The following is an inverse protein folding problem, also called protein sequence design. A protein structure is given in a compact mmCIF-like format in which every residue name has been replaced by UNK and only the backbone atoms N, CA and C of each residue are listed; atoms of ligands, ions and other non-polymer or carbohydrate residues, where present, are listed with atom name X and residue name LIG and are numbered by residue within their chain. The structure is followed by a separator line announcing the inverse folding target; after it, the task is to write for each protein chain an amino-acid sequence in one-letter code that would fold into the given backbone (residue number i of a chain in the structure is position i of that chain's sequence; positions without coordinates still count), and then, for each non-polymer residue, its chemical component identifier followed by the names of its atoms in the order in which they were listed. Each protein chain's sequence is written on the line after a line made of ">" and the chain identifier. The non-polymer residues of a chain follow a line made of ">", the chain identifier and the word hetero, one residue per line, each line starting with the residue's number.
data_IF_939018499952
#
_entry.id   IF_939018499952
#
_cell.length_a   1.000
_cell.length_b   1.000
_cell.length_c   1.000
_cell.angle_alpha   90.00
_cell.angle_beta   90.00
_cell.angle_gamma   90.00
#
_symmetry.space_group_name_H-M   'P 1'
#
loop_
_entity.id
_entity.type
_entity.pdbx_description
1 polymer ?
#
# COMPACT_ATOMS: atom_id res chain seq x y z
N UNK A 1 -21.63 28.24 -62.99
CA UNK A 1 -21.61 29.85 -63.75
C UNK A 1 -19.86 30.35 -63.35
N UNK A 2 -18.85 30.13 -64.63
CA UNK A 2 -18.73 30.85 -64.99
C UNK A 2 -17.60 32.15 -64.45
N UNK A 3 -16.49 32.08 -64.03
CA UNK A 3 -15.39 32.85 -65.23
C UNK A 3 -15.30 33.99 -64.49
N UNK A 4 -13.63 34.15 -64.04
CA UNK A 4 -12.55 35.24 -64.59
C UNK A 4 -11.15 35.15 -64.03
N UNK A 5 -10.54 35.01 -64.84
CA UNK A 5 -8.96 34.75 -64.72
C UNK A 5 -8.16 35.95 -64.53
N UNK A 6 -6.92 35.92 -65.06
CA UNK A 6 -5.53 35.99 -64.20
C UNK A 6 -5.19 37.39 -64.40
N UNK A 7 -3.69 37.05 -63.45
CA UNK A 7 -2.66 38.40 -64.21
C UNK A 7 -2.22 38.38 -62.52
N UNK A 8 -0.91 39.05 -62.18
CA UNK A 8 0.60 39.24 -62.76
C UNK A 8 1.12 39.10 -61.91
N UNK A 9 3.17 38.90 -61.78
CA UNK A 9 4.07 38.78 -61.49
C UNK A 9 4.24 39.06 -59.75
N UNK A 10 5.00 37.63 -59.52
CA UNK A 10 6.34 38.23 -59.43
C UNK A 10 7.22 39.01 -58.23
N UNK A 11 7.86 38.80 -57.30
CA UNK A 11 9.45 39.05 -57.47
C UNK A 11 9.76 38.44 -55.87
N UNK A 12 10.49 37.48 -56.24
CA UNK A 12 11.78 36.76 -55.29
C UNK A 12 12.15 37.86 -54.02
N UNK A 13 12.42 37.49 -53.06
CA UNK A 13 12.96 38.28 -52.12
C UNK A 13 13.22 37.33 -51.05
N UNK A 14 14.71 36.35 -51.53
CA UNK A 14 15.05 35.39 -50.27
C UNK A 14 15.93 36.32 -49.46
N UNK A 15 15.58 36.30 -48.34
CA UNK A 15 16.23 36.93 -47.34
C UNK A 15 16.20 36.09 -46.02
N UNK A 16 17.71 35.51 -45.75
CA UNK A 16 18.25 34.42 -45.25
C UNK A 16 17.70 34.76 -43.56
N UNK A 17 17.00 33.94 -43.14
CA UNK A 17 16.44 33.50 -41.43
C UNK A 17 18.02 33.32 -40.64
N UNK A 18 18.75 33.81 -40.50
CA UNK A 18 19.96 33.27 -39.64
C UNK A 18 19.28 33.01 -38.10
N UNK A 19 18.95 31.49 -38.26
CA UNK A 19 18.44 31.52 -36.97
C UNK A 19 20.03 31.45 -35.68
N UNK A 20 19.85 32.68 -34.65
CA UNK A 20 20.51 32.73 -33.24
C UNK A 20 19.94 31.98 -32.90
N UNK A 21 21.09 30.77 -32.50
CA UNK A 21 21.39 29.54 -31.28
C UNK A 21 21.18 30.45 -30.10
N UNK A 22 20.51 30.92 -29.46
CA UNK A 22 20.26 31.17 -27.75
C UNK A 22 21.18 30.25 -26.69
N UNK A 23 22.52 31.08 -27.36
CA UNK A 23 23.49 30.10 -26.27
C UNK A 23 23.17 30.38 -24.92
N UNK A 24 22.27 30.34 -24.02
CA UNK A 24 21.67 30.44 -22.76
C UNK A 24 22.92 30.23 -22.04
N UNK A 25 23.50 31.49 -21.23
CA UNK A 25 25.02 31.29 -20.65
C UNK A 25 24.79 30.02 -19.21
N UNK A 26 26.05 29.41 -19.39
CA UNK A 26 26.00 28.42 -18.26
C UNK A 26 25.87 28.76 -16.71
N UNK A 27 24.69 28.61 -16.64
CA UNK A 27 24.72 28.94 -15.02
C UNK A 27 26.03 28.65 -13.87
N UNK A 28 26.20 30.24 -13.56
CA UNK A 28 27.16 31.09 -12.33
C UNK A 28 27.43 29.21 -11.53
N UNK A 29 28.38 28.72 -11.03
CA UNK A 29 29.02 28.04 -10.25
C UNK A 29 27.86 28.78 -8.57
N UNK A 30 27.38 27.52 -7.96
CA UNK A 30 26.87 28.14 -6.80
C UNK A 30 27.86 28.24 -5.63
N UNK A 31 28.08 29.31 -4.68
CA UNK A 31 29.53 28.90 -3.83
C UNK A 31 29.43 27.94 -2.79
N UNK A 32 30.26 27.20 -2.41
CA UNK A 32 30.42 26.03 -2.14
C UNK A 32 29.68 26.02 0.00
N UNK A 33 29.87 27.17 -0.25
CA UNK A 33 29.02 27.34 1.35
C UNK A 33 27.45 27.85 1.15
N UNK A 34 27.32 27.92 0.20
CA UNK A 34 25.86 28.07 -0.41
C UNK A 34 25.23 26.86 -0.52
N UNK A 35 25.68 25.85 -1.24
CA UNK A 35 25.23 24.67 -1.37
C UNK A 35 25.42 23.69 0.05
N UNK A 36 26.30 23.99 0.83
CA UNK A 36 26.28 23.18 2.15
C UNK A 36 25.03 23.52 2.99
N UNK A 37 25.09 25.09 3.28
CA UNK A 37 23.37 25.52 3.25
C UNK A 37 22.14 24.86 2.76
N UNK A 38 21.98 24.67 1.69
CA UNK A 38 20.90 24.09 1.42
C UNK A 38 21.05 22.63 1.41
N UNK A 39 22.23 21.80 1.05
CA UNK A 39 21.97 20.61 1.54
C UNK A 39 21.68 20.35 2.96
N UNK A 40 22.41 21.26 4.26
CA UNK A 40 21.46 21.08 5.52
C UNK A 40 20.19 21.26 5.71
N UNK A 41 19.54 21.96 5.01
CA UNK A 41 18.14 22.17 4.87
C UNK A 41 17.44 21.43 4.46
N UNK A 42 17.83 20.72 3.53
CA UNK A 42 17.31 19.26 2.61
C UNK A 42 17.19 17.95 4.23
N UNK A 43 18.30 17.90 4.28
CA UNK A 43 19.00 16.56 4.85
C UNK A 43 17.78 17.18 6.28
N UNK A 44 17.71 18.09 6.88
CA UNK A 44 16.63 18.33 8.08
C UNK A 44 15.21 18.09 7.69
N UNK A 45 15.06 18.30 6.18
CA UNK A 45 13.08 17.82 5.67
C UNK A 45 13.22 16.46 5.45
N UNK A 46 14.56 15.70 5.04
CA UNK A 46 14.11 14.63 4.68
C UNK A 46 14.29 13.58 6.54
N UNK A 47 15.20 14.18 7.62
CA UNK A 47 14.96 13.58 8.60
C UNK A 47 13.70 13.94 9.23
N UNK A 48 13.38 14.77 9.23
CA UNK A 48 11.40 14.84 9.35
C UNK A 48 10.48 13.63 8.83
N UNK A 49 10.68 13.94 7.82
CA UNK A 49 9.65 12.60 6.94
C UNK A 49 10.07 11.29 7.33
N UNK A 50 11.31 11.16 7.11
CA UNK A 50 11.53 9.56 7.91
C UNK A 50 10.81 9.73 9.37
N UNK A 51 10.95 10.11 9.96
CA UNK A 51 11.00 10.09 11.55
C UNK A 51 8.97 10.01 11.59
N UNK A 52 8.81 10.56 10.20
CA UNK A 52 7.26 10.24 10.17
C UNK A 52 6.58 8.67 9.79
N UNK A 53 7.70 8.41 8.51
CA UNK A 53 7.54 7.46 7.97
C UNK A 53 7.13 6.28 9.17
N UNK A 54 8.66 6.22 10.02
CA UNK A 54 8.89 5.21 11.07
C UNK A 54 7.89 5.73 12.31
N UNK A 55 6.85 6.60 11.97
CA UNK A 55 5.78 6.32 13.28
C UNK A 55 4.84 5.68 12.80
N UNK A 56 4.39 5.89 11.34
CA UNK A 56 3.35 5.25 10.73
C UNK A 56 3.56 3.54 10.55
N UNK A 57 4.97 2.90 10.60
CA UNK A 57 4.98 1.84 9.82
C UNK A 57 4.30 1.54 11.76
N UNK A 58 5.16 1.83 12.49
CA UNK A 58 5.01 1.41 14.23
C UNK A 58 3.62 1.09 14.30
N UNK A 59 2.47 1.82 13.57
CA UNK A 59 1.41 2.32 13.64
C UNK A 59 0.59 1.01 13.12
N UNK A 60 1.10 0.92 12.03
CA UNK A 60 0.61 -0.60 10.90
C UNK A 60 1.08 -1.55 11.46
N UNK A 61 2.08 -1.93 11.92
CA UNK A 61 2.90 -2.44 13.02
C UNK A 61 1.93 -2.87 14.20
N UNK A 62 1.42 -2.21 14.83
CA UNK A 62 0.24 -2.47 15.97
C UNK A 62 -0.94 -3.02 15.62
N UNK A 63 -1.81 -2.15 14.77
CA UNK A 63 -2.67 -2.65 14.12
C UNK A 63 -2.54 -4.10 13.62
N UNK A 64 -1.73 -4.32 13.08
CA UNK A 64 -1.61 -5.84 12.29
C UNK A 64 -0.99 -6.70 13.46
N UNK A 65 -0.54 -6.39 14.77
CA UNK A 65 -0.97 -7.30 15.74
C UNK A 65 -1.95 -7.35 16.62
N UNK A 66 -2.83 -6.50 16.23
CA UNK A 66 -4.31 -6.72 17.12
C UNK A 66 -5.32 -7.52 16.02
N UNK A 67 -5.04 -7.21 14.87
CA UNK A 67 -5.93 -8.51 13.94
C UNK A 67 -5.60 -9.67 13.71
N UNK A 68 -4.35 -9.74 14.18
CA UNK A 68 -3.43 -11.45 14.57
C UNK A 68 -4.41 -11.57 15.48
N UNK A 69 -4.64 -11.12 16.93
CA UNK A 69 -5.38 -11.58 18.05
C UNK A 69 -6.74 -11.75 17.87
N UNK A 70 -7.03 -10.72 17.32
CA UNK A 70 -8.69 -11.15 16.64
C UNK A 70 -9.12 -12.42 16.06
N UNK A 71 -8.18 -12.64 14.38
CA UNK A 71 -8.41 -13.50 14.12
C UNK A 71 -7.81 -14.34 14.66
N UNK A 72 -7.26 -14.74 15.75
CA UNK A 72 -6.51 -15.80 16.86
C UNK A 72 -8.17 -16.18 17.64
N UNK A 73 -8.70 -15.39 18.36
CA UNK A 73 -9.97 -15.44 18.40
C UNK A 73 -11.13 -15.83 18.34
N UNK A 74 -11.42 -15.60 17.08
CA UNK A 74 -12.50 -15.80 15.91
C UNK A 74 -12.04 -17.17 15.59
N UNK A 75 -10.99 -17.80 15.74
CA UNK A 75 -10.40 -19.04 15.06
C UNK A 75 -11.10 -20.03 16.06
N UNK A 76 -11.33 -19.64 17.43
CA UNK A 76 -11.10 -19.99 18.45
C UNK A 76 -12.87 -20.29 18.76
N UNK A 77 -13.46 -18.99 18.70
CA UNK A 77 -14.87 -18.76 18.60
C UNK A 77 -15.49 -20.32 17.22
N UNK A 78 -14.87 -20.38 16.57
CA UNK A 78 -15.40 -21.21 15.27
C UNK A 78 -15.06 -22.47 15.41
N UNK A 79 -13.69 -22.73 16.31
CA UNK A 79 -13.69 -24.25 16.98
C UNK A 79 -14.79 -24.75 17.58
N UNK A 80 -15.17 -23.66 18.28
CA UNK A 80 -16.10 -24.00 19.51
C UNK A 80 -17.52 -23.94 18.74
N UNK A 81 -18.07 -23.10 18.13
CA UNK A 81 -18.84 -23.44 17.21
C UNK A 81 -19.03 -24.80 16.82
N UNK A 82 -17.98 -25.44 16.08
CA UNK A 82 -17.90 -26.62 15.33
C UNK A 82 -17.57 -27.76 16.10
N UNK A 83 -17.74 -27.88 17.39
CA UNK A 83 -17.22 -28.75 18.33
C UNK A 83 -18.95 -29.03 18.62
N UNK A 84 -19.87 -27.70 19.36
CA UNK A 84 -21.02 -28.30 19.76
C UNK A 84 -22.28 -28.99 18.26
N UNK A 85 -21.86 -28.07 17.17
CA UNK A 85 -22.63 -28.66 15.89
C UNK A 85 -22.14 -30.32 16.00
N UNK A 86 -20.79 -30.62 16.29
CA UNK A 86 -20.74 -31.90 16.03
C UNK A 86 -21.16 -32.69 17.16
N UNK A 87 -21.19 -32.32 18.39
CA UNK A 87 -22.11 -32.98 20.05
C UNK A 87 -23.82 -33.32 19.13
N UNK A 88 -24.51 -31.85 18.34
CA UNK A 88 -26.03 -32.43 18.16
C UNK A 88 -25.65 -33.42 17.02
N UNK A 89 -24.64 -33.37 16.58
CA UNK A 89 -24.42 -34.34 15.42
C UNK A 89 -24.32 -36.07 16.24
N UNK A 90 -24.05 -36.32 16.88
CA UNK A 90 -24.16 -37.34 18.03
C UNK A 90 -25.55 -37.52 18.78
N UNK A 91 -25.52 -36.39 19.06
CA UNK A 91 -26.92 -36.65 19.61
C UNK A 91 -28.08 -36.70 18.61
N UNK A 92 -28.27 -36.45 17.73
CA UNK A 92 -29.21 -36.54 16.47
C UNK A 92 -28.81 -37.95 15.99
N UNK A 93 -27.82 -38.81 15.91
CA UNK A 93 -26.89 -40.50 15.83
C UNK A 93 -27.50 -40.98 16.73
N UNK A 94 -27.49 -41.02 17.86
CA UNK A 94 -28.63 -41.17 19.01
C UNK A 94 -30.00 -41.34 18.85
N UNK A 95 -30.41 -40.53 19.01
CA UNK A 95 -32.01 -40.67 18.29
C UNK A 95 -32.57 -41.07 17.46
N UNK A 96 -31.88 -41.32 16.34
CA UNK A 96 -31.99 -42.22 15.05
C UNK A 96 -31.41 -43.25 15.28
N UNK A 97 -31.11 -43.92 16.47
CA UNK A 97 -30.41 -45.48 16.80
C UNK A 97 -31.18 -45.64 17.56
N UNK A 98 -32.25 -45.44 18.36
CA UNK A 98 -33.56 -45.28 19.35
C UNK A 98 -34.70 -45.29 18.68
N UNK A 99 -34.67 -45.16 17.63
CA UNK A 99 -35.75 -44.91 16.47
C UNK A 99 -36.64 -43.68 17.18
N UNK A 100 -36.32 -42.74 17.48
CA UNK A 100 -36.62 -41.68 18.03
C UNK A 100 -36.69 -40.39 16.61
N UNK A 101 -37.25 -40.71 15.45
CA UNK A 101 -37.00 -39.98 14.79
C UNK A 101 -37.55 -38.24 14.80
N UNK A 102 -38.26 -38.16 16.15
CA UNK A 102 -38.85 -36.77 16.34
C UNK A 102 -37.99 -35.87 16.74
N UNK A 103 -36.82 -36.93 17.72
CA UNK A 103 -35.46 -36.40 18.41
C UNK A 103 -34.58 -35.59 17.45
N UNK A 104 -34.35 -36.53 16.23
CA UNK A 104 -33.31 -36.53 15.35
C UNK A 104 -33.66 -34.89 14.28
N UNK A 105 -34.88 -35.34 13.83
CA UNK A 105 -35.31 -33.97 13.05
C UNK A 105 -35.53 -32.74 14.01
N UNK A 106 -35.71 -32.48 15.26
CA UNK A 106 -34.51 -31.42 16.46
C UNK A 106 -33.33 -31.24 16.28
N UNK A 107 -32.63 -32.00 15.97
CA UNK A 107 -31.12 -32.03 16.28
C UNK A 107 -30.54 -31.41 14.89
N UNK A 108 -31.37 -32.00 13.75
CA UNK A 108 -31.24 -32.10 12.41
C UNK A 108 -30.98 -30.51 11.96
N UNK A 109 -32.41 -29.70 12.55
CA UNK A 109 -32.88 -28.33 12.27
C UNK A 109 -31.76 -27.22 13.14
N UNK A 110 -31.59 -27.83 14.31
CA UNK A 110 -30.12 -26.95 14.81
C UNK A 110 -29.24 -27.11 14.38
N UNK A 111 -28.08 -28.15 13.77
CA UNK A 111 -27.27 -28.19 13.33
C UNK A 111 -27.29 -27.41 12.25
N UNK A 112 -28.15 -27.29 11.03
CA UNK A 112 -27.98 -26.77 9.79
C UNK A 112 -28.29 -25.55 9.78
N UNK A 113 -28.37 -24.98 11.30
CA UNK A 113 -28.37 -23.39 11.85
C UNK A 113 -27.03 -22.86 11.93
N UNK A 114 -26.97 -23.56 13.14
CA UNK A 114 -25.62 -23.69 13.23
C UNK A 114 -24.24 -24.04 12.22
N UNK A 115 -24.53 -24.60 11.04
CA UNK A 115 -23.79 -24.89 9.75
C UNK A 115 -23.73 -23.48 9.17
N UNK A 116 -24.76 -22.92 9.05
CA UNK A 116 -25.26 -21.67 8.66
C UNK A 116 -24.02 -20.12 9.24
N UNK A 117 -24.57 -20.51 10.57
CA UNK A 117 -23.56 -19.54 10.97
C UNK A 117 -22.04 -19.66 11.09
N UNK A 118 -22.16 -21.12 11.54
CA UNK A 118 -20.04 -21.24 10.60
C UNK A 118 -20.06 -21.03 9.13
N UNK A 119 -20.59 -21.29 8.46
CA UNK A 119 -20.45 -20.95 7.38
C UNK A 119 -19.98 -19.06 7.16
N UNK A 120 -20.59 -18.48 7.68
CA UNK A 120 -20.48 -17.08 7.77
C UNK A 120 -19.04 -16.55 8.71
N UNK A 121 -19.52 -17.12 9.44
CA UNK A 121 -17.87 -16.70 10.41
C UNK A 121 -16.74 -16.93 9.42
N UNK A 122 -16.94 -18.53 8.55
CA UNK A 122 -15.29 -18.56 8.14
C UNK A 122 -15.14 -18.13 7.05
N UNK A 123 -16.40 -17.24 6.32
CA UNK A 123 -16.43 -16.00 5.26
C UNK A 123 -15.58 -15.49 5.42
N UNK A 124 -16.15 -14.77 6.92
CA UNK A 124 -15.60 -13.24 7.87
C UNK A 124 -14.29 -13.63 7.65
N UNK A 125 -13.56 -14.65 8.91
CA UNK A 125 -12.38 -14.73 9.16
C UNK A 125 -11.45 -14.71 7.83
N UNK A 126 -11.93 -15.29 6.96
CA UNK A 126 -11.31 -15.19 5.44
C UNK A 126 -10.63 -14.57 5.17
N UNK A 127 -12.11 -13.62 5.07
CA UNK A 127 -12.18 -11.65 4.75
C UNK A 127 -10.51 -10.97 5.45
N UNK A 128 -10.71 -11.05 6.76
CA UNK A 128 -9.58 -10.25 8.10
C UNK A 128 -8.51 -11.43 7.64
N UNK A 129 -8.13 -12.64 7.43
CA UNK A 129 -6.96 -12.86 6.89
C UNK A 129 -6.33 -12.26 5.31
N UNK A 130 -7.59 -11.91 4.55
CA UNK A 130 -6.90 -11.41 3.14
C UNK A 130 -6.38 -9.67 3.51
N UNK A 131 -7.22 -8.93 4.39
CA UNK A 131 -7.11 -7.54 4.86
C UNK A 131 -5.52 -7.58 5.26
N UNK A 132 -5.69 -8.50 6.52
CA UNK A 132 -4.33 -8.47 7.27
C UNK A 132 -3.16 -9.15 6.29
N UNK A 133 -3.30 -9.60 5.47
CA UNK A 133 -2.53 -9.97 4.29
C UNK A 133 -1.75 -8.67 3.70
N UNK A 134 -2.83 -7.83 2.86
CA UNK A 134 -2.22 -6.44 2.18
C UNK A 134 -1.61 -5.90 3.25
N UNK A 135 -2.79 -5.45 4.32
CA UNK A 135 -1.80 -4.92 5.24
C UNK A 135 -0.20 -4.84 5.64
N UNK A 136 -0.21 -5.95 5.93
CA UNK A 136 0.94 -6.54 5.88
C UNK A 136 2.22 -6.67 5.20
N UNK A 137 1.48 -6.20 3.87
CA UNK A 137 2.57 -6.17 2.22
C UNK A 137 2.57 -4.75 2.15
N UNK A 138 1.78 -3.60 2.72
CA UNK A 138 1.81 -2.19 2.45
C UNK A 138 2.72 -1.84 3.35
N UNK A 139 2.35 -2.05 4.36
CA UNK A 139 3.58 -2.14 5.42
C UNK A 139 4.97 -2.43 5.24
N UNK A 140 5.39 -3.33 4.44
CA UNK A 140 6.55 -3.89 4.30
C UNK A 140 7.26 -3.21 2.91
N UNK A 141 6.07 -2.87 1.80
CA UNK A 141 6.58 -1.83 0.86
C UNK A 141 6.76 0.11 1.71
N UNK A 142 6.20 0.15 2.46
CA UNK A 142 6.55 1.65 3.38
C UNK A 142 8.08 1.28 4.17
N UNK A 143 8.14 0.22 4.86
CA UNK A 143 9.60 -0.19 5.25
C UNK A 143 10.70 0.04 4.60
N UNK A 144 10.45 -0.74 3.04
CA UNK A 144 11.47 -0.51 1.73
C UNK A 144 11.65 0.64 1.73
N UNK A 145 10.53 1.21 1.11
CA UNK A 145 10.67 2.82 0.60
C UNK A 145 11.38 4.05 1.88
N UNK A 146 11.03 3.79 3.30
CA UNK A 146 12.01 4.33 4.17
C UNK A 146 13.45 3.76 4.40
N UNK A 147 13.66 2.75 3.93
CA UNK A 147 14.75 2.43 3.69
C UNK A 147 15.68 2.69 2.92
N UNK A 148 14.97 2.91 1.32
CA UNK A 148 15.80 3.45 0.38
C UNK A 148 16.15 5.37 0.67
N UNK A 149 15.00 5.74 1.41
CA UNK A 149 15.29 7.15 1.67
C UNK A 149 16.38 7.37 2.55
N UNK A 150 16.43 6.70 3.85
CA UNK A 150 17.80 6.65 4.25
C UNK A 150 18.53 6.33 4.06
N UNK A 151 18.99 5.13 3.04
CA UNK A 151 20.33 5.58 2.28
C UNK A 151 20.54 6.61 1.54
N UNK A 152 19.29 7.18 0.71
CA UNK A 152 19.78 7.80 -0.26
C UNK A 152 20.61 9.35 0.76
N UNK A 153 19.54 9.74 1.92
CA UNK A 153 20.15 10.50 3.21
C UNK A 153 21.44 10.67 3.38
N UNK A 154 21.61 8.96 3.98
CA UNK A 154 23.31 9.01 4.21
C UNK A 154 23.74 9.18 3.33
N UNK A 155 24.12 8.76 2.01
CA UNK A 155 24.43 9.66 0.55
C UNK A 155 24.55 11.09 0.85
N UNK A 156 23.91 11.83 0.78
CA UNK A 156 23.71 13.09 0.87
C UNK A 156 24.91 13.42 1.84
N UNK A 157 24.38 13.32 3.03
CA UNK A 157 25.00 13.71 4.96
C UNK A 157 26.55 13.17 4.30
N UNK A 158 27.27 12.15 3.09
CA UNK A 158 28.66 11.58 2.94
C UNK A 158 28.99 13.17 2.40
N UNK A 159 28.65 12.98 1.11
CA UNK A 159 28.26 14.05 -0.16
C UNK A 159 28.58 15.51 0.72
N UNK A 160 27.55 16.26 1.21
CA UNK A 160 27.78 17.38 2.21
C UNK A 160 29.06 17.49 3.20
N UNK A 161 29.70 16.65 3.93
CA UNK A 161 30.52 16.70 4.89
C UNK A 161 31.87 16.71 3.75
N UNK A 162 32.19 15.76 2.82
CA UNK A 162 32.92 15.97 2.00
C UNK A 162 33.26 17.32 1.00
N UNK A 163 32.09 17.97 0.25
CA UNK A 163 32.11 19.62 0.07
C UNK A 163 32.08 20.44 1.38
N UNK A 164 31.72 20.08 2.64
CA UNK A 164 32.05 20.86 3.77
C UNK A 164 34.19 20.82 4.13
N UNK A 165 34.58 19.51 3.73
CA UNK A 165 35.91 19.58 3.91
C UNK A 165 36.78 19.91 2.79
N UNK A 166 36.49 20.86 1.91
CA UNK A 166 36.89 21.27 0.66
C UNK A 166 36.99 22.98 0.68
N UNK A 167 36.36 23.24 1.58
CA UNK A 167 36.15 25.02 1.95
C UNK A 167 37.02 25.23 3.05
#
# INVERSE_FOLDING_TARGET
>A
MKTSRPLIAALFAVAGTAAFAQTTPPAAPVPPVTQVQQDNQQIRRDTRDLRRDNRDIRQDSRQIHQDRADIGRDKATLADARAERNADQRRENRDLANGNVKGAEYWNRQRAQEQHQINAKRRDLHQDRQQLHSAIKDRNHDVRDRNHDMHARHDEVRERNQAASKI
#
